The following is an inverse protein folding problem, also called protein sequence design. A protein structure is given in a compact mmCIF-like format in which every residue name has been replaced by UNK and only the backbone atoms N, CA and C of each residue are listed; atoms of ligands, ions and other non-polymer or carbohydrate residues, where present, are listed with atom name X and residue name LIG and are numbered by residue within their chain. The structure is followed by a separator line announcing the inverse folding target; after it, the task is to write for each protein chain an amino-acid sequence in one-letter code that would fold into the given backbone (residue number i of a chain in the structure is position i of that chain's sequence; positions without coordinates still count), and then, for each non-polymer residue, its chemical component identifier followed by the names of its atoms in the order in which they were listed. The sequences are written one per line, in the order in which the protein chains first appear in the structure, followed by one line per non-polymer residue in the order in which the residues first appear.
data_IF_876290054034
#
_entry.id   IF_876290054034
#
_cell.length_a   1.000
_cell.length_b   1.000
_cell.length_c   1.000
_cell.angle_alpha   90.00
_cell.angle_beta   90.00
_cell.angle_gamma   90.00
#
_symmetry.space_group_name_H-M   'P 1'
#
loop_
_entity.id
_entity.type
_entity.pdbx_description
1 polymer ?
#
# COMPACT_ATOMS: atom_id res chain seq x y z
N UNK A 1 -17.88 -28.91 -69.45
CA UNK A 1 -17.17 -27.94 -69.36
C UNK A 1 -17.14 -27.30 -67.96
N UNK A 2 -16.06 -27.54 -67.05
CA UNK A 2 -15.82 -26.64 -65.61
C UNK A 2 -16.45 -27.11 -64.36
N UNK A 3 -15.89 -28.40 -63.88
CA UNK A 3 -16.18 -28.73 -62.34
C UNK A 3 -14.70 -27.51 -62.01
N UNK A 4 -15.04 -27.00 -60.81
CA UNK A 4 -14.70 -26.75 -59.51
C UNK A 4 -13.10 -26.99 -59.51
N UNK A 5 -11.91 -26.16 -59.08
CA UNK A 5 -10.41 -26.49 -58.92
C UNK A 5 -10.72 -26.08 -57.14
N UNK A 6 -10.32 -26.57 -56.44
CA UNK A 6 -9.98 -26.54 -54.86
C UNK A 6 -8.64 -26.21 -54.21
N UNK A 7 -7.87 -24.89 -54.09
CA UNK A 7 -6.97 -24.12 -53.15
C UNK A 7 -6.48 -25.70 -52.25
N UNK A 8 -5.44 -25.32 -51.92
CA UNK A 8 -4.98 -25.66 -50.98
C UNK A 8 -3.85 -23.95 -50.73
N UNK A 9 -4.84 -23.37 -49.61
CA UNK A 9 -4.21 -21.89 -49.51
C UNK A 9 -2.99 -22.41 -47.94
N UNK A 10 -1.98 -22.37 -48.49
CA UNK A 10 -0.45 -22.64 -47.40
C UNK A 10 -0.88 -21.60 -46.18
N UNK A 11 -0.98 -21.65 -44.94
CA UNK A 11 -1.19 -20.71 -43.98
C UNK A 11 0.58 -20.78 -43.46
N UNK A 12 1.38 -20.14 -44.31
CA UNK A 12 2.56 -19.31 -43.07
C UNK A 12 1.83 -18.76 -42.23
N UNK A 13 2.62 -19.81 -41.33
CA UNK A 13 2.63 -19.27 -39.59
C UNK A 13 3.89 -18.81 -39.55
N UNK A 14 4.37 -17.77 -39.55
CA UNK A 14 5.73 -16.85 -39.15
C UNK A 14 5.75 -16.75 -37.42
N UNK A 15 6.03 -17.97 -36.93
CA UNK A 15 6.59 -18.22 -35.72
C UNK A 15 8.22 -17.42 -35.58
N UNK A 16 8.03 -15.91 -35.99
CA UNK A 16 9.36 -15.34 -35.43
C UNK A 16 8.75 -14.24 -34.15
N UNK A 17 9.12 -15.49 -33.00
CA UNK A 17 8.60 -14.57 -31.93
C UNK A 17 9.79 -15.72 -30.80
N UNK A 18 11.26 -15.33 -31.16
CA UNK A 18 12.32 -15.69 -29.76
C UNK A 18 12.44 -14.68 -29.41
N UNK A 19 12.68 -14.89 -27.87
CA UNK A 19 12.98 -14.31 -27.16
C UNK A 19 13.43 -12.49 -26.75
N UNK A 20 12.32 -12.14 -27.16
CA UNK A 20 12.35 -10.57 -26.46
C UNK A 20 11.90 -10.47 -25.35
N UNK A 21 12.55 -10.13 -24.54
CA UNK A 21 12.03 -9.82 -23.22
C UNK A 21 11.15 -8.92 -22.74
N UNK A 22 9.51 -8.78 -22.25
CA UNK A 22 9.37 -7.50 -21.39
C UNK A 22 9.94 -6.86 -21.16
N UNK A 23 9.07 -5.36 -21.06
CA UNK A 23 9.53 -4.33 -20.87
C UNK A 23 9.71 -4.62 -18.91
N UNK A 24 8.33 -5.48 -18.31
CA UNK A 24 8.60 -5.76 -16.79
C UNK A 24 10.61 -6.77 -16.60
N UNK A 25 10.22 -7.96 -18.07
CA UNK A 25 11.67 -8.55 -17.65
C UNK A 25 12.58 -8.09 -17.63
N UNK A 26 13.01 -7.23 -18.33
CA UNK A 26 14.29 -5.90 -18.24
C UNK A 26 14.30 -5.15 -17.25
N UNK A 27 13.44 -4.79 -16.81
CA UNK A 27 13.62 -4.17 -15.18
C UNK A 27 13.89 -4.94 -14.54
N UNK A 28 13.30 -5.98 -14.29
CA UNK A 28 14.00 -7.21 -13.27
C UNK A 28 15.22 -7.66 -13.39
N UNK A 29 15.70 -7.92 -14.59
CA UNK A 29 17.01 -8.25 -15.26
C UNK A 29 18.41 -7.08 -14.79
N UNK A 30 17.57 -5.65 -14.91
CA UNK A 30 18.63 -4.70 -14.12
C UNK A 30 18.91 -4.68 -12.77
N UNK A 31 17.84 -5.74 -11.93
CA UNK A 31 18.24 -5.33 -10.64
C UNK A 31 19.11 -7.09 -10.31
N UNK A 32 19.66 -6.89 -8.58
CA UNK A 32 20.69 -8.33 -8.16
C UNK A 32 19.12 -9.46 -8.17
N UNK A 33 20.03 -10.35 -7.81
CA UNK A 33 19.29 -11.87 -7.99
C UNK A 33 19.63 -11.86 -6.05
N UNK A 34 18.41 -11.49 -5.51
CA UNK A 34 18.39 -11.49 -4.20
C UNK A 34 17.06 -12.63 -3.88
N UNK A 35 17.74 -13.31 -2.63
CA UNK A 35 16.60 -14.17 -1.76
C UNK A 35 16.24 -13.07 -0.35
N UNK A 36 15.86 -14.02 -0.04
CA UNK A 36 15.02 -13.39 1.71
C UNK A 36 15.77 -13.74 2.77
N UNK A 37 16.27 -14.88 2.62
CA UNK A 37 18.02 -14.60 3.48
C UNK A 37 18.86 -14.29 3.62
N UNK A 38 19.15 -13.54 2.40
CA UNK A 38 20.19 -12.47 1.94
C UNK A 38 20.06 -11.45 2.26
N UNK A 39 18.35 -11.10 2.25
CA UNK A 39 18.49 -9.86 2.65
C UNK A 39 18.19 -9.21 4.22
N UNK A 40 17.40 -10.40 4.97
CA UNK A 40 16.75 -10.18 6.08
C UNK A 40 18.03 -10.62 7.69
N UNK A 41 18.28 -9.43 8.07
CA UNK A 41 19.26 -9.72 9.07
C UNK A 41 18.50 -10.76 10.15
N UNK A 42 19.22 -11.88 11.23
CA UNK A 42 18.37 -11.88 12.43
C UNK A 42 18.16 -10.77 13.45
N UNK A 43 16.90 -10.48 13.93
CA UNK A 43 16.78 -9.82 15.17
C UNK A 43 15.51 -10.30 16.34
N UNK A 44 16.64 -9.93 17.23
CA UNK A 44 15.66 -10.20 18.40
C UNK A 44 14.30 -9.80 18.58
N UNK A 45 13.47 -10.62 19.89
CA UNK A 45 12.00 -10.29 20.07
C UNK A 45 12.57 -8.82 20.89
N UNK A 46 11.35 -7.65 20.76
CA UNK A 46 11.34 -6.55 21.66
C UNK A 46 9.93 -6.86 22.61
N UNK A 47 9.84 -5.61 23.50
CA UNK A 47 8.40 -5.30 24.32
C UNK A 47 7.40 -5.64 23.41
N UNK A 48 7.12 -5.08 22.08
CA UNK A 48 6.13 -5.20 21.09
C UNK A 48 6.09 -6.20 20.22
N UNK A 49 6.97 -6.73 19.97
CA UNK A 49 7.04 -7.51 18.61
C UNK A 49 8.07 -9.53 18.99
N UNK A 50 7.16 -10.25 18.81
CA UNK A 50 8.09 -11.38 18.98
C UNK A 50 7.86 -12.58 17.49
N UNK A 51 8.92 -12.91 17.19
CA UNK A 51 8.76 -14.19 15.86
C UNK A 51 7.28 -14.95 15.53
N UNK A 52 6.85 -15.18 16.67
CA UNK A 52 5.37 -16.22 17.04
C UNK A 52 4.59 -15.35 17.07
N UNK A 53 4.08 -13.95 16.76
CA UNK A 53 3.35 -13.34 16.01
C UNK A 53 3.04 -13.48 14.53
N UNK A 54 1.92 -13.21 14.05
CA UNK A 54 1.12 -13.32 12.69
C UNK A 54 1.65 -11.76 11.75
N UNK A 55 2.23 -12.22 10.51
CA UNK A 55 2.87 -10.92 9.98
C UNK A 55 2.32 -9.65 9.46
N UNK A 56 1.10 -10.11 9.45
CA UNK A 56 0.05 -8.61 9.86
C UNK A 56 0.38 -7.85 10.88
N UNK A 57 0.19 -8.43 11.93
CA UNK A 57 0.52 -7.50 13.41
C UNK A 57 2.04 -6.80 13.60
N UNK A 58 2.76 -7.85 13.27
CA UNK A 58 4.10 -7.22 13.28
C UNK A 58 4.34 -6.24 12.28
N UNK A 59 3.55 -5.96 11.01
CA UNK A 59 3.97 -5.00 9.95
C UNK A 59 3.19 -3.68 11.00
N UNK A 60 1.57 -4.37 11.01
CA UNK A 60 0.92 -2.94 12.13
C UNK A 60 1.98 -2.21 13.51
N UNK A 61 2.33 -3.01 13.87
CA UNK A 61 3.09 -2.56 15.34
C UNK A 61 4.79 -2.04 14.76
N UNK A 62 5.10 -2.64 13.42
CA UNK A 62 5.90 -1.49 13.01
C UNK A 62 5.55 -0.36 12.49
N UNK A 63 4.51 -0.07 11.81
CA UNK A 63 4.29 1.02 11.28
C UNK A 63 3.82 2.20 12.41
N UNK A 64 2.82 1.24 13.62
CA UNK A 64 2.77 2.32 14.75
C UNK A 64 3.73 2.85 15.57
N UNK A 65 5.20 1.98 15.38
CA UNK A 65 6.34 2.64 16.21
C UNK A 65 6.85 3.60 15.44
N UNK A 66 6.63 3.54 13.91
CA UNK A 66 7.05 4.77 13.49
C UNK A 66 6.93 6.01 13.51
N UNK A 67 5.26 6.17 13.73
CA UNK A 67 4.06 7.09 14.01
C UNK A 67 4.87 7.95 15.20
N UNK A 68 4.97 6.49 16.49
CA UNK A 68 5.55 7.35 17.66
C UNK A 68 6.84 7.92 17.41
N UNK A 69 7.81 7.16 16.33
CA UNK A 69 9.07 8.35 16.45
C UNK A 69 8.53 9.36 15.77
N UNK A 70 7.44 9.59 14.89
CA UNK A 70 7.19 11.03 14.04
C UNK A 70 6.74 11.85 15.25
N UNK A 71 5.88 11.45 16.72
CA UNK A 71 5.70 12.09 17.33
C UNK A 71 6.49 12.65 18.12
N UNK A 72 7.27 12.08 18.70
CA UNK A 72 8.56 12.24 19.45
C UNK A 72 9.77 13.05 19.34
N UNK A 73 10.17 13.13 17.76
CA UNK A 73 11.74 13.61 17.39
C UNK A 73 11.47 14.06 16.25
N UNK A 74 9.93 14.20 15.46
CA UNK A 74 9.31 15.33 14.78
C UNK A 74 10.46 15.08 13.73
N UNK A 75 10.61 16.28 13.28
CA UNK A 75 11.87 16.91 11.80
C UNK A 75 13.34 16.41 12.12
N UNK A 76 13.95 15.89 13.76
CA UNK A 76 14.82 15.12 13.91
C UNK A 76 15.06 13.54 13.31
N UNK A 77 13.87 13.08 13.26
CA UNK A 77 13.76 11.48 13.11
C UNK A 77 15.02 11.21 11.92
N UNK A 78 14.82 11.62 11.03
CA UNK A 78 15.73 11.23 10.07
C UNK A 78 17.46 11.15 10.00
N UNK A 79 17.56 11.33 11.10
CA UNK A 79 19.40 11.50 11.46
C UNK A 79 20.01 10.54 12.31
N UNK A 80 19.19 10.05 13.16
CA UNK A 80 19.59 8.70 13.97
C UNK A 80 18.32 7.79 13.96
N UNK A 81 18.82 6.75 14.00
CA UNK A 81 17.86 5.58 14.41
C UNK A 81 17.54 5.52 16.21
N UNK A 82 16.24 5.90 16.39
CA UNK A 82 15.70 6.19 17.80
C UNK A 82 15.32 4.64 18.38
N UNK A 83 15.20 4.73 19.47
CA UNK A 83 14.69 3.36 20.13
C UNK A 83 13.45 2.76 19.41
N UNK A 84 12.54 3.47 19.32
CA UNK A 84 11.32 3.31 18.53
C UNK A 84 11.39 2.80 16.86
N UNK A 85 12.64 3.36 16.19
CA UNK A 85 12.63 2.76 14.93
C UNK A 85 13.69 1.62 14.71
N UNK A 86 14.45 1.14 16.09
CA UNK A 86 14.98 -0.05 16.21
C UNK A 86 14.09 -1.35 16.30
N UNK A 87 13.24 -0.37 17.45
CA UNK A 87 11.58 -1.65 17.36
C UNK A 87 11.07 -1.98 15.96
N UNK A 88 11.02 -0.78 15.58
CA UNK A 88 9.89 -1.14 14.25
C UNK A 88 10.54 -1.87 13.16
N UNK A 89 11.85 -1.73 13.01
CA UNK A 89 12.53 -2.33 12.19
C UNK A 89 12.35 -3.84 12.09
N UNK A 90 12.59 -3.68 13.81
CA UNK A 90 12.63 -5.60 14.00
C UNK A 90 11.11 -6.01 13.85
N UNK A 91 10.43 -5.57 14.08
CA UNK A 91 8.87 -6.00 13.56
C UNK A 91 9.07 -6.15 12.17
N UNK A 92 9.03 -5.36 11.25
CA UNK A 92 9.17 -5.33 10.14
C UNK A 92 9.61 -6.16 9.45
N UNK A 93 11.27 -6.67 9.53
CA UNK A 93 11.86 -7.96 9.19
C UNK A 93 11.48 -9.22 9.94
N UNK A 94 10.33 -9.35 10.58
CA UNK A 94 9.78 -10.32 11.14
C UNK A 94 8.66 -10.98 10.26
N UNK A 95 7.67 -9.16 10.06
CA UNK A 95 7.42 -9.76 8.97
C UNK A 95 6.88 -9.79 7.84
N UNK A 96 8.38 -9.28 7.05
CA UNK A 96 8.86 -9.10 6.00
C UNK A 96 8.75 -10.89 5.01
N UNK A 97 8.86 -11.69 5.33
CA UNK A 97 8.67 -13.17 4.72
C UNK A 97 7.48 -13.36 3.90
N UNK A 98 6.38 -13.03 4.74
CA UNK A 98 5.21 -13.23 4.55
C UNK A 98 4.35 -11.66 3.71
N UNK A 99 4.82 -10.50 4.49
CA UNK A 99 4.11 -9.12 3.85
C UNK A 99 5.48 -8.47 3.14
N UNK A 100 5.72 -8.20 1.92
CA UNK A 100 6.62 -7.83 0.88
C UNK A 100 6.91 -6.18 1.10
N UNK A 101 5.49 -5.47 1.35
CA UNK A 101 5.38 -4.03 1.58
C UNK A 101 6.30 -3.75 2.74
N UNK A 102 6.12 -4.55 4.14
CA UNK A 102 7.31 -4.58 4.88
C UNK A 102 9.28 -4.15 4.51
N UNK A 103 9.10 -4.37 3.60
CA UNK A 103 10.64 -4.38 2.79
C UNK A 103 10.48 -2.66 2.26
N UNK A 104 9.55 -2.40 1.81
CA UNK A 104 9.08 -0.81 1.11
C UNK A 104 9.43 0.37 2.17
N UNK A 105 8.58 -0.40 3.20
CA UNK A 105 8.98 0.85 4.70
C UNK A 105 10.44 0.18 5.31
N UNK A 106 11.43 -0.53 5.17
CA UNK A 106 12.45 -0.63 5.68
C UNK A 106 13.40 -0.27 5.28
N UNK A 107 13.56 -0.26 4.02
CA UNK A 107 14.29 0.84 2.56
C UNK A 107 13.91 2.45 2.87
N UNK A 108 12.36 2.18 3.19
CA UNK A 108 12.84 3.69 3.73
C UNK A 108 12.80 4.49 5.07
N UNK A 109 13.29 3.24 6.06
CA UNK A 109 14.10 3.42 7.49
C UNK A 109 15.67 3.61 7.17
N UNK A 110 16.08 2.94 6.50
CA UNK A 110 17.37 2.37 6.40
C UNK A 110 17.61 3.74 5.41
N UNK A 111 17.62 3.63 4.16
CA UNK A 111 17.73 5.10 3.35
C UNK A 111 17.58 6.27 4.07
N UNK A 112 16.95 6.58 4.59
CA UNK A 112 16.66 8.01 5.53
C UNK A 112 18.17 7.82 6.82
N UNK A 113 18.73 6.94 7.07
CA UNK A 113 19.46 6.74 7.86
C UNK A 113 20.69 6.14 8.10
N UNK A 114 21.53 6.52 6.83
CA UNK A 114 22.78 6.13 6.52
C UNK A 114 23.94 6.02 7.56
N UNK A 115 23.90 7.15 8.48
CA UNK A 115 25.20 7.15 9.60
C UNK A 115 24.15 5.75 10.60
N UNK A 116 23.21 5.26 10.44
CA UNK A 116 23.03 4.11 10.94
C UNK A 116 23.15 2.79 11.05
N UNK A 117 22.91 2.82 9.17
CA UNK A 117 22.39 1.37 8.43
C UNK A 117 23.20 1.71 6.85
N UNK A 118 23.46 0.46 6.09
CA UNK A 118 24.22 0.24 5.28
C UNK A 118 23.11 1.14 4.04
N UNK A 119 23.58 1.76 2.93
CA UNK A 119 23.07 2.10 2.13
C UNK A 119 22.25 0.85 0.88
N UNK A 120 23.43 0.06 1.13
CA UNK A 120 23.54 -1.48 -0.01
C UNK A 120 21.82 -1.93 0.55
N UNK A 121 21.66 -2.02 2.05
CA UNK A 121 20.64 -2.85 2.66
C UNK A 121 19.57 -2.17 2.37
N UNK A 122 19.26 -0.59 2.42
CA UNK A 122 17.81 -0.27 1.54
C UNK A 122 17.96 -0.57 -0.05
N UNK A 123 18.50 -0.32 -0.53
CA UNK A 123 18.87 -0.80 -1.78
C UNK A 123 17.75 -2.29 -1.99
N UNK A 124 18.72 -3.40 -1.61
CA UNK A 124 18.42 -4.56 -1.73
C UNK A 124 16.89 -4.73 -1.23
N UNK A 125 16.23 -4.22 0.31
CA UNK A 125 15.20 -4.19 -0.13
C UNK A 125 13.83 -4.01 -0.54
N UNK A 126 14.41 -2.32 -1.49
CA UNK A 126 13.31 -1.78 -2.69
C UNK A 126 13.91 -2.98 -3.67
N UNK A 127 14.77 -3.09 -3.94
CA UNK A 127 15.05 -3.98 -5.24
C UNK A 127 14.17 -5.49 -5.48
N UNK A 128 14.42 -6.43 -4.10
CA UNK A 128 13.41 -7.46 -3.53
C UNK A 128 12.15 -7.05 -3.71
N UNK A 129 11.27 -6.16 -3.48
CA UNK A 129 10.36 -5.93 -3.25
C UNK A 129 9.77 -5.72 -4.61
N UNK A 130 10.30 -4.66 -5.38
CA UNK A 130 9.95 -4.20 -6.92
C UNK A 130 9.97 -5.30 -7.76
N UNK A 131 10.64 -6.34 -7.42
CA UNK A 131 10.83 -7.30 -8.23
C UNK A 131 9.64 -8.51 -7.96
N UNK A 132 8.70 -8.44 -7.24
CA UNK A 132 7.68 -8.55 -6.60
C UNK A 132 6.38 -7.88 -6.22
N UNK A 133 6.79 -6.71 -7.85
CA UNK A 133 5.66 -6.40 -7.69
C UNK A 133 5.16 -5.08 -6.60
N UNK A 134 5.58 -4.89 -5.54
CA UNK A 134 5.58 -3.58 -4.82
C UNK A 134 5.34 -2.13 -5.47
N UNK A 135 4.63 -1.79 -6.04
CA UNK A 135 4.47 -0.28 -6.98
C UNK A 135 5.67 0.50 -5.74
N UNK A 136 5.28 0.78 -4.62
CA UNK A 136 5.81 1.52 -3.36
C UNK A 136 7.94 1.37 -3.87
N UNK A 137 7.73 0.22 -4.03
CA UNK A 137 9.37 0.16 -4.21
C UNK A 137 9.83 0.11 -5.62
N UNK A 138 9.08 0.23 -6.37
CA UNK A 138 9.30 0.48 -7.86
C UNK A 138 9.46 2.02 -8.46
N UNK A 139 8.19 2.70 -6.88
CA UNK A 139 8.59 4.07 -7.12
C UNK A 139 9.64 4.31 -6.22
N UNK A 140 10.02 3.58 -5.41
CA UNK A 140 11.29 4.05 -5.05
C UNK A 140 12.51 3.52 -5.78
N UNK A 141 13.00 2.59 -7.04
CA UNK A 141 13.37 2.35 -7.70
C UNK A 141 14.00 4.20 -9.04
N UNK A 142 12.67 4.51 -9.12
CA UNK A 142 12.45 5.71 -9.50
C UNK A 142 13.38 6.61 -9.22
N UNK A 143 13.19 6.65 -7.96
CA UNK A 143 13.67 8.05 -6.86
C UNK A 143 15.39 7.61 -7.09
N UNK A 144 15.66 6.58 -6.80
CA UNK A 144 16.83 6.14 -6.83
C UNK A 144 17.73 5.95 -7.84
N UNK A 145 17.12 5.93 -9.37
CA UNK A 145 17.94 6.29 -10.29
C UNK A 145 17.35 7.61 -11.09
N UNK A 146 16.66 8.38 -10.69
CA UNK A 146 16.67 9.44 -11.43
C UNK A 146 17.40 10.54 -10.86
N UNK A 147 18.02 10.82 -9.58
CA UNK A 147 18.67 11.59 -8.92
C UNK A 147 19.99 10.76 -8.62
N UNK A 148 19.87 9.53 -8.73
CA UNK A 148 21.49 9.27 -7.92
C UNK A 148 21.30 8.88 -6.77
N UNK A 149 21.16 7.80 -6.13
CA UNK A 149 21.06 7.41 -4.52
C UNK A 149 21.54 6.23 -3.99
N UNK A 150 21.55 5.87 -2.81
CA UNK A 150 21.80 4.76 -2.24
C UNK A 150 22.98 3.77 -3.17
N UNK A 151 24.05 4.77 -3.41
CA UNK A 151 25.09 4.14 -4.55
C UNK A 151 25.31 3.97 -5.80
N UNK A 152 24.12 4.68 -5.97
CA UNK A 152 23.67 4.52 -7.83
C UNK A 152 23.76 5.70 -8.52
N UNK A 153 24.67 5.50 -9.65
CA UNK A 153 24.29 6.55 -10.57
C UNK A 153 23.48 6.94 -11.30
N UNK A 154 22.63 8.20 -11.47
CA UNK A 154 21.76 8.10 -11.99
C UNK A 154 21.46 8.00 -13.49
N UNK A 155 20.37 7.03 -13.81
CA UNK A 155 19.62 6.58 -15.13
C UNK A 155 18.49 6.86 -15.08
N UNK A 156 18.30 8.24 -16.22
CA UNK A 156 17.03 8.24 -16.32
C UNK A 156 16.19 7.53 -16.99
N UNK A 157 16.80 6.85 -17.99
CA UNK A 157 16.05 5.63 -18.87
C UNK A 157 15.42 4.90 -18.01
N UNK A 158 16.57 3.87 -17.48
CA UNK A 158 15.66 3.18 -16.42
C UNK A 158 14.79 3.65 -15.29
N UNK A 159 15.14 4.95 -14.50
CA UNK A 159 14.13 5.29 -13.52
C UNK A 159 12.82 5.37 -14.49
N UNK A 160 12.49 5.91 -15.19
CA UNK A 160 11.46 6.10 -16.03
C UNK A 160 10.49 4.89 -16.68
N UNK A 161 11.37 3.86 -16.57
CA UNK A 161 10.93 2.26 -16.65
C UNK A 161 10.09 1.90 -15.62
N UNK A 162 10.89 2.35 -14.47
CA UNK A 162 10.28 1.88 -12.82
C UNK A 162 9.15 2.87 -12.23
N UNK A 163 8.90 3.92 -13.12
CA UNK A 163 7.85 4.89 -13.09
C UNK A 163 6.87 4.35 -13.34
N UNK A 164 6.82 4.39 -14.73
CA UNK A 164 5.54 3.70 -15.74
C UNK A 164 4.89 2.17 -15.02
N UNK A 165 6.37 1.44 -14.17
CA UNK A 165 5.74 0.43 -13.84
C UNK A 165 4.88 0.24 -12.35
N UNK A 166 5.57 1.27 -11.55
CA UNK A 166 4.60 2.02 -10.19
C UNK A 166 3.84 2.44 -10.55
N UNK A 167 3.11 3.15 -11.72
CA UNK A 167 1.94 3.93 -11.97
C UNK A 167 1.15 2.77 -12.57
N UNK A 168 1.53 1.79 -13.60
CA UNK A 168 0.56 0.46 -13.75
C UNK A 168 0.17 -0.57 -12.75
N UNK A 169 0.95 -0.33 -11.38
CA UNK A 169 1.00 -1.19 -10.53
C UNK A 169 -0.03 -0.30 -9.68
N UNK A 170 -0.38 0.74 -9.59
CA UNK A 170 -1.56 1.13 -9.14
C UNK A 170 -1.19 2.60 -7.72
N UNK A 171 0.41 2.65 -8.15
CA UNK A 171 1.00 3.83 -7.33
C UNK A 171 0.00 5.39 -8.03
N UNK A 172 -1.02 5.71 -6.99
CA UNK A 172 -1.05 6.78 -7.70
C UNK A 172 -0.48 8.38 -7.82
N UNK A 173 0.62 8.46 -6.98
CA UNK A 173 2.33 9.25 -7.41
C UNK A 173 2.56 9.23 -8.21
N UNK A 174 2.95 8.14 -8.67
CA UNK A 174 3.72 7.70 -9.83
C UNK A 174 2.43 7.72 -11.16
N UNK A 175 1.51 7.45 -10.94
CA UNK A 175 0.23 8.28 -12.24
C UNK A 175 0.38 9.67 -12.20
N UNK A 176 0.58 10.49 -11.10
CA UNK A 176 0.25 11.52 -11.52
C UNK A 176 1.90 11.88 -11.45
N UNK A 177 2.92 11.69 -11.59
CA UNK A 177 4.05 11.95 -12.15
C UNK A 177 4.02 11.57 -13.97
N UNK A 178 3.62 10.37 -14.31
CA UNK A 178 3.69 10.29 -15.50
C UNK A 178 2.63 11.39 -16.21
N UNK A 179 1.91 11.86 -15.89
CA UNK A 179 0.90 13.12 -16.52
C UNK A 179 2.00 14.29 -16.66
N UNK A 180 2.57 14.49 -15.44
CA UNK A 180 3.67 15.56 -15.11
C UNK A 180 4.72 15.45 -15.92
N UNK A 181 5.42 14.88 -16.01
CA UNK A 181 6.37 14.36 -16.91
C UNK A 181 6.54 14.52 -18.51
N UNK A 182 5.19 13.46 -18.61
CA UNK A 182 4.61 13.69 -20.33
C UNK A 182 4.46 14.91 -20.64
N UNK A 183 3.70 15.78 -19.65
CA UNK A 183 2.95 17.16 -19.96
C UNK A 183 4.71 18.05 -20.49
N UNK A 184 6.00 17.68 -19.60
CA UNK A 184 6.68 18.75 -19.57
C UNK A 184 7.63 18.56 -20.79
N UNK A 185 7.40 17.20 -21.38
CA UNK A 185 8.21 16.46 -22.80
C UNK A 185 7.17 17.24 -23.76
N UNK A 186 5.84 18.06 -23.67
CA UNK A 186 4.81 18.15 -24.47
C UNK A 186 4.81 17.16 -25.61
N UNK A 187 4.51 15.54 -24.75
CA UNK A 187 3.89 14.23 -25.23
C UNK A 187 2.48 14.07 -24.65
N UNK A 188 1.78 15.48 -24.86
CA UNK A 188 0.60 15.13 -24.67
C UNK A 188 -0.64 13.88 -24.93
N UNK A 189 -0.47 13.09 -25.55
CA UNK A 189 -1.06 11.96 -26.15
C UNK A 189 -1.01 11.25 -24.83
N UNK A 190 0.62 10.71 -24.35
CA UNK A 190 1.10 10.15 -23.33
C UNK A 190 0.30 10.87 -21.69
N UNK A 191 0.46 11.71 -21.48
CA UNK A 191 0.36 12.66 -20.48
C UNK A 191 -1.59 12.29 -20.52
N UNK A 192 -1.94 12.39 -21.34
CA UNK A 192 -3.76 12.16 -21.61
C UNK A 192 -3.69 10.88 -21.04
N UNK A 193 -3.44 10.09 -21.31
CA UNK A 193 -3.75 8.31 -20.81
C UNK A 193 -3.57 7.92 -19.52
N UNK A 194 -2.73 8.79 -19.02
CA UNK A 194 -2.73 8.59 -17.57
C UNK A 194 -3.56 9.76 -16.72
N UNK A 195 -3.77 10.80 -16.93
CA UNK A 195 -4.24 11.64 -16.73
C UNK A 195 -6.42 10.83 -16.71
N UNK A 196 -6.04 9.75 -18.03
CA UNK A 196 -7.57 9.62 -17.76
C UNK A 196 -7.40 7.86 -16.45
N UNK A 197 -6.42 7.34 -16.64
CA UNK A 197 -6.44 6.42 -15.38
C UNK A 197 -6.42 7.06 -14.16
N UNK A 198 -5.65 7.84 -13.68
CA UNK A 198 -6.08 8.58 -12.44
C UNK A 198 -7.42 8.99 -12.49
N UNK A 199 -8.20 9.10 -13.76
CA UNK A 199 -9.86 9.79 -13.63
C UNK A 199 -9.93 10.91 -13.24
N UNK A 200 -9.28 12.13 -12.81
CA UNK A 200 -9.45 12.79 -12.15
C UNK A 200 -9.98 14.50 -13.53
N UNK A 201 -11.35 14.45 -13.11
CA UNK A 201 -11.49 15.62 -14.48
C UNK A 201 -10.82 16.95 -14.57
N UNK A 202 -10.66 17.47 -13.58
CA UNK A 202 -9.52 18.72 -13.89
C UNK A 202 -8.50 18.89 -14.53
N UNK A 203 -7.66 17.15 -14.42
CA UNK A 203 -6.33 16.96 -15.10
C UNK A 203 -6.44 16.19 -16.34
N UNK A 204 -7.76 15.69 -16.34
CA UNK A 204 -8.02 15.50 -17.98
C UNK A 204 -8.40 16.80 -18.77
N UNK A 205 -9.12 17.71 -18.44
CA UNK A 205 -9.40 18.83 -19.11
C UNK A 205 -8.12 19.78 -19.37
N UNK A 206 -7.27 19.88 -18.09
CA UNK A 206 -6.22 20.32 -18.24
C UNK A 206 -5.08 20.47 -19.46
N UNK A 207 -5.08 18.84 -19.30
CA UNK A 207 -4.05 18.49 -20.68
C UNK A 207 -4.54 18.24 -21.84
N UNK A 208 -6.19 17.67 -22.24
CA UNK A 208 -6.72 18.26 -23.22
C UNK A 208 -7.27 19.68 -23.81
N UNK A 209 -6.47 20.52 -23.63
CA UNK A 209 -6.85 22.48 -23.84
C UNK A 209 -5.75 22.09 -24.11
N UNK A 210 -4.78 21.40 -24.60
CA UNK A 210 -3.08 21.75 -25.10
C UNK A 210 -2.58 21.15 -25.90
N UNK A 211 -3.68 19.75 -26.85
CA UNK A 211 -4.08 18.97 -27.66
C UNK A 211 -4.96 19.10 -28.48
N UNK A 212 -3.81 18.68 -30.28
CA UNK A 212 -4.79 18.75 -31.27
C UNK A 212 -5.93 17.50 -31.19
N UNK A 213 -7.13 17.99 -32.30
CA UNK A 213 -7.67 16.46 -32.57
C UNK A 213 -6.75 15.51 -33.00
N UNK A 214 -6.00 15.67 -33.10
CA UNK A 214 -5.12 14.20 -33.50
C UNK A 214 -4.50 13.59 -32.52
N UNK A 215 -3.82 14.79 -31.86
CA UNK A 215 -3.20 14.12 -30.56
C UNK A 215 -4.71 13.01 -29.77
N UNK A 216 -5.46 13.98 -29.31
CA UNK A 216 -6.84 13.20 -28.36
C UNK A 216 -7.42 12.03 -29.08
N UNK A 217 -6.98 11.47 -30.29
CA UNK A 217 -7.34 10.24 -31.00
C UNK A 217 -5.95 9.22 -31.00
N UNK A 218 -4.54 10.06 -30.79
CA UNK A 218 -3.70 8.90 -30.36
C UNK A 218 -3.61 8.78 -28.63
N UNK A 219 -4.20 9.87 -27.69
CA UNK A 219 -4.26 10.07 -26.32
C UNK A 219 -5.51 8.69 -26.21
N UNK A 220 -6.02 8.65 -26.79
CA UNK A 220 -7.45 7.47 -26.71
C UNK A 220 -6.46 5.82 -26.95
N UNK A 221 -6.13 6.16 -28.19
CA UNK A 221 -4.97 4.69 -28.43
C UNK A 221 -4.49 4.32 -26.81
N UNK A 222 -3.55 4.82 -27.13
CA UNK A 222 -2.82 4.96 -25.29
C UNK A 222 -3.41 4.60 -24.50
N UNK A 223 -4.23 5.46 -23.84
CA UNK A 223 -5.07 4.43 -23.11
C UNK A 223 -5.72 3.27 -23.08
N UNK A 224 -6.03 3.08 -24.45
CA UNK A 224 -7.05 1.97 -24.36
C UNK A 224 -5.88 0.75 -24.33
N UNK A 225 -4.62 0.95 -25.15
CA UNK A 225 -3.07 -0.14 -24.70
C UNK A 225 -2.71 0.10 -23.01
N UNK A 226 -3.00 0.85 -22.26
CA UNK A 226 -2.50 0.99 -20.89
C UNK A 226 -3.31 0.40 -20.00
N UNK A 227 -4.99 0.39 -20.72
CA UNK A 227 -5.69 -0.61 -19.55
C UNK A 227 -5.55 -2.00 -19.58
N UNK A 228 -4.87 -2.50 -20.91
CA UNK A 228 -4.41 -3.72 -20.92
C UNK A 228 -3.36 -4.27 -20.13
N UNK A 229 -2.87 -3.35 -18.97
CA UNK A 229 -1.23 -3.32 -18.43
C UNK A 229 -1.55 -3.01 -17.15
N UNK A 230 -2.35 -2.52 -16.85
CA UNK A 230 -2.91 -1.77 -15.27
C UNK A 230 -3.35 -2.97 -14.61
N UNK A 231 -3.20 -2.97 -13.54
CA UNK A 231 -3.27 -3.94 -11.43
C UNK A 231 -4.98 -3.97 -12.24
N UNK A 232 -5.90 -4.62 -12.13
CA UNK A 232 -6.82 -4.61 -12.09
C UNK A 232 -7.44 -3.60 -10.29
N UNK A 233 -8.22 -3.06 -10.62
CA UNK A 233 -8.45 -1.98 -9.37
C UNK A 233 -8.94 -2.48 -8.58
N UNK A 234 -10.00 -3.83 -8.35
CA UNK A 234 -10.04 -4.79 -7.61
C UNK A 234 -8.79 -5.66 -6.43
N UNK A 235 -8.21 -5.44 -7.52
CA UNK A 235 -6.31 -6.25 -6.89
C UNK A 235 -6.12 -5.19 -5.92
N UNK A 236 -5.80 -3.61 -6.38
CA UNK A 236 -5.68 -2.69 -5.52
C UNK A 236 -6.39 -2.31 -4.27
N UNK A 237 -7.66 -2.18 -4.87
CA UNK A 237 -8.53 -2.02 -3.71
C UNK A 237 -8.47 -3.54 -2.23
N UNK A 238 -7.98 -4.68 -2.82
CA UNK A 238 -8.01 -5.51 -1.82
C UNK A 238 -6.60 -5.51 -0.94
N UNK A 239 -5.43 -5.20 -1.93
CA UNK A 239 -3.93 -4.76 -1.06
C UNK A 239 -4.34 -3.59 -0.22
N UNK A 240 -4.35 -2.82 -0.59
CA UNK A 240 -5.14 -1.02 0.32
C UNK A 240 -6.10 -1.70 1.50
N UNK A 241 -7.32 -2.56 1.49
CA UNK A 241 -7.99 -2.97 2.14
C UNK A 241 -6.97 -4.52 3.53
N UNK A 242 -6.11 -4.64 3.36
CA UNK A 242 -5.04 -5.61 3.64
C UNK A 242 -3.63 -4.71 4.70
N UNK A 243 -3.54 -3.59 4.02
CA UNK A 243 -2.77 -2.79 4.80
C UNK A 243 -3.56 -1.88 5.72
N UNK A 244 -4.92 -1.29 5.87
CA UNK A 244 -5.25 -0.95 6.75
C UNK A 244 -5.69 -2.22 7.39
N UNK A 245 -6.20 -3.12 7.34
CA UNK A 245 -6.00 -4.21 8.58
C UNK A 245 -5.41 -4.09 9.44
N UNK A 246 -3.79 -4.36 8.63
CA UNK A 246 -2.73 -4.85 8.80
C UNK A 246 -2.15 -2.94 10.37
N UNK A 247 -2.38 -1.92 9.51
CA UNK A 247 -2.33 -0.83 10.09
C UNK A 247 -3.59 -0.86 11.73
N UNK A 248 -4.93 -0.97 11.45
CA UNK A 248 -5.68 -1.29 12.52
C UNK A 248 -5.31 -2.23 13.68
N UNK A 249 -5.13 -3.24 13.32
CA UNK A 249 -4.48 -4.30 14.11
C UNK A 249 -3.63 -4.14 14.96
N UNK A 250 -2.45 -3.13 14.08
CA UNK A 250 -1.31 -2.94 15.07
C UNK A 250 -1.73 -1.58 16.20
N UNK A 251 -2.22 -1.01 15.69
CA UNK A 251 -2.61 0.45 16.35
C UNK A 251 -3.46 -0.11 17.40
N UNK A 252 -4.50 -0.87 17.40
CA UNK A 252 -5.62 -1.30 18.75
C UNK A 252 -4.47 -2.05 19.69
N UNK A 253 -3.31 -3.06 18.84
CA UNK A 253 -2.67 -3.84 19.66
C UNK A 253 -1.81 -3.14 20.80
N UNK A 254 -1.39 -2.18 20.35
CA UNK A 254 -0.25 -0.99 21.20
C UNK A 254 -0.87 -0.39 21.70
N UNK A 255 -2.38 -0.24 21.94
CA UNK A 255 -2.63 1.41 22.55
C UNK A 255 -3.71 0.34 23.51
N UNK A 256 -4.60 -0.76 23.10
CA UNK A 256 -5.69 -1.15 24.02
C UNK A 256 -5.60 -2.77 23.84
N UNK A 257 -4.11 -3.77 24.17
CA UNK A 257 -4.01 -5.03 23.85
C UNK A 257 -5.48 -5.84 23.97
N UNK A 258 -5.94 -5.39 25.82
CA UNK A 258 -7.32 -6.02 25.88
C UNK A 258 -8.22 -6.61 24.92
N UNK A 259 -8.59 -5.23 24.07
CA UNK A 259 -9.39 -5.40 22.77
C UNK A 259 -9.24 -7.10 22.11
N UNK A 260 -7.81 -8.06 21.97
CA UNK A 260 -7.75 -9.29 21.62
C UNK A 260 -7.66 -10.37 22.32
N UNK A 261 -8.07 -10.37 24.22
CA UNK A 261 -7.76 -10.95 24.90
C UNK A 261 -8.53 -12.18 24.48
N UNK A 262 -8.32 -13.54 24.34
CA UNK A 262 -8.55 -15.03 24.29
C UNK A 262 -8.60 -15.28 22.48
N UNK A 263 -8.52 -14.08 21.86
CA UNK A 263 -8.45 -14.41 20.53
C UNK A 263 -7.32 -15.03 19.71
N UNK A 264 -7.92 -15.66 18.84
CA UNK A 264 -6.82 -15.98 17.82
C UNK A 264 -6.20 -15.28 16.79
N UNK A 265 -4.63 -15.69 16.32
CA UNK A 265 -4.74 -14.13 15.23
C UNK A 265 -5.97 -14.56 13.93
N UNK A 266 -6.10 -15.58 14.05
CA UNK A 266 -7.58 -15.73 12.55
C UNK A 266 -8.42 -14.75 13.34
N UNK A 267 -8.94 -15.28 14.61
CA UNK A 267 -9.85 -14.53 15.27
C UNK A 267 -9.99 -12.93 15.08
N UNK A 268 -8.62 -12.31 15.75
CA UNK A 268 -8.24 -11.30 15.17
C UNK A 268 -8.15 -10.38 14.34
N UNK A 269 -7.75 -10.88 13.61
CA UNK A 269 -8.40 -10.86 11.80
C UNK A 269 -9.31 -10.83 11.43
N UNK A 270 -10.65 -11.81 11.56
CA UNK A 270 -11.12 -11.34 10.87
C UNK A 270 -12.24 -10.21 11.94
N UNK A 271 -12.10 -10.09 13.21
CA UNK A 271 -12.74 -8.94 13.85
C UNK A 271 -12.06 -7.44 13.04
N UNK A 272 -10.77 -7.83 12.93
CA UNK A 272 -10.35 -6.13 12.27
C UNK A 272 -11.25 -5.62 10.95
N UNK A 273 -10.78 -6.80 9.98
CA UNK A 273 -11.32 -6.80 8.92
C UNK A 273 -12.79 -6.25 8.78
N UNK A 274 -13.82 -7.02 9.97
CA UNK A 274 -15.32 -6.69 10.14
C UNK A 274 -15.00 -5.10 10.51
N UNK A 275 -14.00 -4.30 11.14
CA UNK A 275 -14.22 -3.10 11.54
C UNK A 275 -13.86 -1.78 10.09
N UNK A 276 -12.94 -2.67 9.68
CA UNK A 276 -12.67 -2.24 8.48
C UNK A 276 -13.64 -1.83 7.74
N UNK A 277 -14.26 -3.33 7.27
CA UNK A 277 -15.58 -2.76 6.31
C UNK A 277 -16.72 -2.12 6.83
N UNK A 278 -16.44 -1.67 7.93
CA UNK A 278 -17.62 -1.01 8.44
C UNK A 278 -17.70 0.85 7.97
N UNK A 279 -15.73 0.88 7.62
CA UNK A 279 -15.97 2.68 7.37
C UNK A 279 -16.55 2.52 6.21
N UNK A 280 -16.74 1.44 4.93
CA UNK A 280 -16.98 2.08 3.44
C UNK A 280 -18.53 2.26 3.82
N UNK A 281 -19.52 1.30 4.64
CA UNK A 281 -20.70 1.40 4.90
C UNK A 281 -21.50 2.55 5.52
N UNK A 282 -20.45 2.99 6.64
CA UNK A 282 -20.49 4.67 7.12
C UNK A 282 -19.89 5.60 7.15
N UNK A 283 -20.13 6.36 5.79
CA UNK A 283 -18.78 7.48 5.71
C UNK A 283 -18.45 8.30 6.61
N UNK A 284 -19.34 8.72 7.68
CA UNK A 284 -18.90 9.44 8.79
C UNK A 284 -18.48 8.55 9.85
N UNK A 285 -18.09 7.48 10.39
CA UNK A 285 -17.11 6.94 10.90
C UNK A 285 -16.19 5.99 10.14
N UNK A 286 -14.90 7.52 9.91
CA UNK A 286 -13.92 7.62 9.28
C UNK A 286 -12.88 7.71 9.68
N UNK A 287 -12.84 8.10 11.08
CA UNK A 287 -11.04 8.33 11.89
C UNK A 287 -10.62 7.36 12.65
N UNK A 288 -9.41 7.42 12.64
CA UNK A 288 -8.90 6.31 13.18
C UNK A 288 -9.39 5.92 15.26
N UNK A 289 -9.60 7.27 15.85
CA UNK A 289 -9.96 6.97 16.82
C UNK A 289 -11.80 6.83 17.06
N UNK A 290 -12.58 6.57 16.30
CA UNK A 290 -14.00 6.06 16.16
C UNK A 290 -13.76 4.44 15.99
N UNK A 291 -12.70 4.15 14.93
CA UNK A 291 -12.20 2.53 15.17
C UNK A 291 -12.02 2.10 16.23
N UNK A 292 -11.14 2.83 17.13
CA UNK A 292 -10.59 2.13 18.11
C UNK A 292 -11.89 2.22 19.26
N UNK A 293 -12.49 3.41 19.15
CA UNK A 293 -13.84 3.27 20.22
C UNK A 293 -14.70 2.25 19.52
N UNK A 294 -15.27 2.02 18.80
CA UNK A 294 -15.86 0.90 18.64
C UNK A 294 -15.27 -0.30 18.84
N UNK A 295 -14.23 -0.40 18.25
CA UNK A 295 -13.42 -1.78 19.16
C UNK A 295 -13.88 -2.03 20.28
N UNK A 296 -13.33 -0.78 21.17
CA UNK A 296 -13.65 -1.56 23.04
C UNK A 296 -14.94 -1.67 23.17
N UNK A 297 -15.85 -0.89 22.37
CA UNK A 297 -17.33 -1.15 22.62
C UNK A 297 -18.05 -2.57 22.37
N UNK A 298 -17.48 -2.51 21.00
CA UNK A 298 -17.66 -4.21 20.54
C UNK A 298 -17.15 -5.55 21.43
N UNK A 299 -16.12 -4.91 21.95
CA UNK A 299 -15.72 -6.28 22.83
C UNK A 299 -16.51 -5.75 24.55
N UNK A 300 -16.77 -4.70 24.92
CA UNK A 300 -17.86 -4.60 26.10
C UNK A 300 -18.96 -5.03 25.65
N UNK A 301 -19.94 -5.05 24.76
CA UNK A 301 -21.00 -5.31 24.56
C UNK A 301 -20.75 -7.17 24.36
N UNK A 302 -20.37 -7.74 23.77
CA UNK A 302 -19.34 -9.37 23.87
C UNK A 302 -19.43 -9.85 25.21
N UNK A 303 -19.14 -8.91 26.26
CA UNK A 303 -18.55 -9.30 27.35
C UNK A 303 -20.23 -8.81 28.30
N UNK A 304 -21.07 -8.13 28.23
CA UNK A 304 -22.20 -7.97 28.71
C UNK A 304 -23.65 -8.10 28.88
N UNK A 305 -24.03 -8.75 27.68
CA UNK A 305 -25.48 -9.45 27.84
C UNK A 305 -25.47 -9.77 26.60
N UNK A 306 -26.88 -9.27 25.92
CA UNK A 306 -27.25 -10.12 24.99
C UNK A 306 -27.00 -8.82 23.48
N UNK A 307 -26.75 -9.65 22.12
CA UNK A 307 -26.60 -9.09 21.59
C UNK A 307 -26.83 -7.73 20.95
N UNK A 308 -25.85 -6.51 21.17
CA UNK A 308 -26.62 -5.15 20.76
C UNK A 308 -25.71 -5.02 19.55
N UNK A 309 -26.47 -4.48 18.35
CA UNK A 309 -26.03 -4.14 17.07
C UNK A 309 -25.79 -2.69 17.34
N UNK A 310 -24.23 -2.61 17.73
CA UNK A 310 -23.55 -1.04 17.22
C UNK A 310 -24.13 -0.23 16.71
N UNK A 311 -24.32 -0.19 15.32
CA UNK A 311 -24.84 0.36 14.37
C UNK A 311 -26.64 0.56 14.19
N UNK A 312 -27.47 -0.39 14.93
CA UNK A 312 -28.86 -0.48 14.98
C UNK A 312 -29.46 0.48 16.13
N UNK A 313 -28.26 0.47 17.13
CA UNK A 313 -28.55 1.56 18.32
C UNK A 313 -28.57 2.81 18.48
N UNK A 314 -29.69 3.80 18.18
CA UNK A 314 -29.36 5.13 17.84
C UNK A 314 -28.64 5.96 19.04
N UNK A 315 -28.24 5.54 20.12
CA UNK A 315 -27.70 6.17 21.44
C UNK A 315 -25.89 5.97 20.95
N UNK A 316 -25.47 4.82 20.54
CA UNK A 316 -24.35 3.87 20.74
C UNK A 316 -23.84 4.42 19.07
N UNK A 317 -24.76 4.51 17.95
CA UNK A 317 -24.29 5.35 16.81
C UNK A 317 -23.84 7.06 16.82
N UNK A 318 -25.00 7.20 17.44
CA UNK A 318 -24.37 8.61 17.51
C UNK A 318 -23.42 9.06 18.38
N UNK A 319 -23.07 8.66 19.35
CA UNK A 319 -21.55 8.22 20.27
C UNK A 319 -20.47 8.39 18.75
N UNK A 320 -20.43 7.21 18.15
CA UNK A 320 -19.33 6.69 17.53
C UNK A 320 -18.84 7.23 16.13
N UNK A 321 -20.49 8.44 15.65
CA UNK A 321 -19.94 9.20 14.90
C UNK A 321 -19.65 10.89 15.09
N UNK A 322 -19.31 10.95 16.23
CA UNK A 322 -19.16 12.20 17.01
C UNK A 322 -17.78 12.74 17.00
N UNK A 323 -17.13 13.43 15.89
CA UNK A 323 -15.66 13.15 15.57
C UNK A 323 -15.05 14.17 16.87
N UNK A 324 -15.81 14.50 17.74
CA UNK A 324 -15.23 15.74 18.94
C UNK A 324 -15.07 15.22 19.69
N UNK A 325 -15.66 13.59 20.32
CA UNK A 325 -14.73 12.86 21.11
C UNK A 325 -13.43 12.07 20.96
N UNK A 326 -13.12 12.20 22.59
CA UNK A 326 -12.10 11.24 22.54
C UNK A 326 -12.51 9.46 22.70
N UNK A 327 -11.45 8.56 22.46
CA UNK A 327 -11.98 7.23 22.57
C UNK A 327 -12.43 7.28 24.15
N UNK A 328 -11.71 7.64 24.83
CA UNK A 328 -12.13 7.63 26.17
C UNK A 328 -13.43 8.21 26.71
N UNK A 329 -14.01 8.89 26.18
CA UNK A 329 -15.40 9.62 26.56
C UNK A 329 -16.25 8.69 25.80
N UNK A 330 -16.11 8.86 24.57
CA UNK A 330 -16.50 7.85 23.77
C UNK A 330 -17.03 6.46 24.52
N UNK A 331 -16.05 5.59 24.68
CA UNK A 331 -16.51 4.38 25.71
C UNK A 331 -16.89 4.33 26.90
N UNK A 332 -16.34 5.73 27.72
CA UNK A 332 -17.33 5.86 29.16
C UNK A 332 -18.95 6.80 28.96
N UNK A 333 -19.19 7.28 27.69
CA UNK A 333 -20.59 7.58 27.79
C UNK A 333 -21.11 6.13 27.40
N UNK A 334 -20.44 5.13 26.48
CA UNK A 334 -21.15 3.67 26.10
C UNK A 334 -21.42 3.02 26.84
N UNK A 335 -21.04 2.74 27.87
CA UNK A 335 -20.96 2.19 29.50
C UNK A 335 -21.96 2.53 29.76
N UNK A 336 -22.23 4.10 29.98
CA UNK A 336 -23.22 4.11 30.78
C UNK A 336 -24.75 3.88 30.30
N UNK A 337 -24.68 4.11 28.96
CA UNK A 337 -25.67 3.43 27.89
C UNK A 337 -26.41 1.78 27.82
N UNK A 338 -25.29 1.38 28.35
CA UNK A 338 -25.12 -0.40 28.21
C UNK A 338 -25.70 -0.55 29.53
N UNK A 339 -25.42 0.11 31.00
CA UNK A 339 -25.09 -0.22 31.85
C UNK A 339 -27.21 0.42 32.17
N UNK A 340 -27.74 0.98 31.63
CA UNK A 340 -28.80 1.58 31.94
C UNK A 340 -30.10 1.05 31.44
N UNK A 341 -29.19 -0.46 30.21
CA UNK A 341 -30.33 -1.08 29.69
C UNK A 341 -30.21 -2.40 30.31
N UNK A 342 -29.64 -2.81 31.12
CA UNK A 342 -29.56 -3.95 31.79
C UNK A 342 -30.44 -3.91 33.09
N UNK A 343 -30.58 -2.65 33.07
CA UNK A 343 -31.92 -2.50 34.80
C UNK A 343 -33.16 -2.57 34.15
#
# INVERSE_FOLDING_TARGET
MKSRSLLPLAIFTLLLGCNASSPDEKLNNSLPDLSLEQILPKVEANQYCTPEMDSELLLGLGIRLINEDEVLYGAGRTLLASKEIKMARSCLIMAAPRYTTSLCILGSIVGARQNDYDKSEAFDYIAYAAKHNESCAEAGLYDIYSIGKLGHPPNKELAMGWLERAARHGDQESQQDMVRWSSEQDNFPVAYAWARVLNEAKTIEAVKRKMSPRQMAEGEQHYTQLLSQLTPEKDIEQALRKDIIALSSGDLYYSHPEVFEGMSSMQRRAFVAQLVDMQDLYPKFHTRGQLMAYALISRLVQSTGPAVDLWQDPALHALLIDDDLSVEDTVAKAKTILAKRKQ
#
